data_IF_656415711478
#
_entry.id   IF_656415711478
#
_cell.length_a   1.000
_cell.length_b   1.000
_cell.length_c   1.000
_cell.angle_alpha   90.00
_cell.angle_beta   90.00
_cell.angle_gamma   90.00
#
_symmetry.space_group_name_H-M   'P 1'
#
loop_
_entity.id
_entity.type
_entity.pdbx_description
1 polymer ?
#
# COMPACT_ATOMS: atom_id res chain seq x y z
N UNK A 1 5.47 31.54 -20.37
CA UNK A 1 6.57 31.85 -21.16
C UNK A 1 7.55 31.10 -20.38
N UNK A 2 7.67 30.40 -19.28
CA UNK A 2 9.43 30.17 -18.75
C UNK A 2 9.50 28.40 -19.42
N UNK A 3 8.37 27.66 -19.60
CA UNK A 3 8.91 26.36 -20.54
C UNK A 3 9.47 26.51 -22.03
N UNK A 4 9.00 27.72 -22.86
CA UNK A 4 9.69 27.69 -23.99
C UNK A 4 11.04 27.78 -24.30
N UNK A 5 11.94 28.02 -23.16
CA UNK A 5 13.94 28.77 -22.66
C UNK A 5 14.35 27.08 -22.14
N UNK A 6 13.52 26.31 -21.40
CA UNK A 6 14.17 25.09 -21.00
C UNK A 6 14.25 23.70 -22.16
N UNK A 7 13.64 24.10 -23.52
CA UNK A 7 14.13 22.52 -24.41
C UNK A 7 15.72 23.30 -25.11
N UNK A 8 16.38 24.24 -25.13
CA UNK A 8 17.30 24.11 -25.89
C UNK A 8 18.76 24.46 -25.25
N UNK A 9 18.80 24.73 -23.90
CA UNK A 9 20.40 25.21 -22.67
C UNK A 9 21.01 23.74 -22.64
N UNK A 10 21.98 23.93 -23.24
CA UNK A 10 23.16 23.09 -22.68
C UNK A 10 23.47 22.90 -21.10
N UNK A 11 23.74 21.96 -20.42
CA UNK A 11 23.64 21.93 -18.95
C UNK A 11 24.66 22.67 -18.34
N UNK A 12 25.69 23.47 -19.38
CA UNK A 12 26.96 24.06 -18.86
C UNK A 12 26.55 25.64 -19.01
N UNK A 13 25.39 26.34 -19.39
CA UNK A 13 24.92 27.53 -19.37
C UNK A 13 23.80 28.27 -18.35
N UNK A 14 24.28 27.44 -17.48
CA UNK A 14 23.59 28.05 -16.18
C UNK A 14 24.48 28.71 -15.11
N UNK A 15 24.29 29.90 -14.80
CA UNK A 15 24.97 30.70 -13.96
C UNK A 15 25.47 29.66 -12.83
N UNK A 16 27.24 29.96 -12.49
CA UNK A 16 27.76 28.92 -12.11
C UNK A 16 27.15 28.91 -10.57
N UNK A 17 26.96 30.11 -10.32
CA UNK A 17 25.89 30.89 -8.52
C UNK A 17 24.64 29.96 -8.39
N UNK A 18 23.56 30.05 -9.43
CA UNK A 18 22.91 29.57 -9.29
C UNK A 18 22.64 28.08 -9.54
N UNK A 19 23.65 27.32 -9.76
CA UNK A 19 24.39 26.00 -9.96
C UNK A 19 24.76 25.45 -8.22
N UNK A 20 25.42 26.16 -7.96
CA UNK A 20 26.06 26.12 -6.82
C UNK A 20 24.90 26.10 -5.70
N UNK A 21 23.90 27.33 -5.57
CA UNK A 21 23.16 27.49 -4.78
C UNK A 21 21.97 26.41 -4.88
N UNK A 22 21.53 25.42 -6.22
CA UNK A 22 20.55 24.53 -6.34
C UNK A 22 21.16 23.41 -6.08
N UNK A 23 22.43 22.58 -5.70
CA UNK A 23 22.95 21.87 -5.23
C UNK A 23 23.38 21.81 -4.37
N UNK A 24 23.36 22.96 -3.48
CA UNK A 24 23.20 22.46 -2.02
C UNK A 24 22.37 21.63 -0.98
N UNK A 25 22.64 21.23 0.16
CA UNK A 25 21.84 20.44 1.14
C UNK A 25 21.17 21.33 1.57
N UNK A 26 19.68 21.37 1.16
CA UNK A 26 18.94 22.34 2.41
C UNK A 26 18.05 21.91 3.49
N UNK A 27 17.71 20.53 3.67
CA UNK A 27 17.39 18.92 4.14
C UNK A 27 18.14 18.16 4.69
N UNK A 28 18.16 17.58 5.53
CA UNK A 28 18.99 16.08 5.80
C UNK A 28 18.08 15.26 6.91
N UNK A 29 17.82 14.01 6.40
CA UNK A 29 16.79 13.30 7.34
C UNK A 29 17.29 12.21 7.12
N UNK A 30 16.92 10.93 8.10
CA UNK A 30 17.07 9.51 8.01
C UNK A 30 16.08 8.74 7.19
N UNK A 31 16.13 7.67 6.08
CA UNK A 31 15.32 6.84 5.55
C UNK A 31 14.70 6.15 6.37
N UNK A 32 13.39 6.07 6.61
CA UNK A 32 13.03 5.13 7.29
C UNK A 32 12.86 3.54 7.69
N UNK A 33 12.96 3.35 5.99
CA UNK A 33 13.13 1.90 5.91
C UNK A 33 14.46 1.40 6.35
N UNK A 34 15.91 2.10 5.91
CA UNK A 34 16.68 1.94 6.67
C UNK A 34 17.93 2.68 7.03
N UNK A 35 17.69 3.59 7.42
CA UNK A 35 18.21 4.47 8.38
C UNK A 35 19.17 5.01 7.36
N UNK A 36 19.84 5.31 6.42
CA UNK A 36 20.58 5.80 5.74
C UNK A 36 19.80 7.15 5.40
N UNK A 37 21.50 7.95 5.23
CA UNK A 37 20.79 9.65 5.18
C UNK A 37 20.69 10.14 3.65
N UNK A 38 19.24 11.12 3.89
CA UNK A 38 19.08 11.52 2.71
C UNK A 38 19.25 12.84 2.82
N UNK A 39 20.24 13.02 2.21
CA UNK A 39 20.25 14.86 2.14
C UNK A 39 19.47 15.48 0.38
N UNK A 40 18.83 16.27 0.64
CA UNK A 40 17.84 17.30 -0.42
C UNK A 40 18.13 18.43 -0.71
N UNK A 41 18.34 18.08 -1.66
CA UNK A 41 19.16 19.61 -2.46
C UNK A 41 18.03 21.01 -2.17
N UNK A 42 18.65 22.09 -2.65
CA UNK A 42 17.79 23.21 -2.99
C UNK A 42 16.86 23.02 -4.07
N UNK A 43 16.82 22.21 -5.30
CA UNK A 43 16.69 22.30 -6.66
C UNK A 43 15.70 21.44 -5.78
N UNK A 44 15.79 20.01 -5.47
CA UNK A 44 14.67 19.22 -4.95
C UNK A 44 13.63 20.24 -3.97
N UNK A 45 14.03 20.34 -2.76
CA UNK A 45 13.01 21.07 -2.05
C UNK A 45 12.23 21.64 -2.27
N UNK A 46 12.48 22.79 -3.31
CA UNK A 46 11.62 23.44 -4.38
C UNK A 46 10.46 22.66 -5.07
N UNK A 47 11.17 22.05 -6.18
CA UNK A 47 10.91 20.79 -6.88
C UNK A 47 9.40 20.24 -5.90
N UNK A 48 9.79 19.67 -4.82
CA UNK A 48 8.65 19.03 -4.16
C UNK A 48 7.66 20.39 -3.30
N UNK A 49 7.74 21.63 -3.01
CA UNK A 49 7.08 22.30 -2.59
C UNK A 49 6.22 23.38 -3.70
N UNK A 50 6.44 23.20 -5.02
CA UNK A 50 6.13 23.81 -6.15
C UNK A 50 4.91 23.02 -6.30
N UNK A 51 4.92 21.16 -6.49
CA UNK A 51 3.86 20.18 -6.95
C UNK A 51 3.13 20.12 -5.47
N UNK A 52 3.23 20.81 -4.16
CA UNK A 52 2.55 20.36 -3.06
C UNK A 52 2.88 19.09 -2.57
N UNK A 53 3.70 18.36 -2.64
CA UNK A 53 4.04 16.99 -2.51
C UNK A 53 5.08 17.33 -0.92
N UNK A 54 4.72 16.21 -0.28
CA UNK A 54 5.61 16.13 0.61
C UNK A 54 6.91 15.85 0.27
N UNK A 55 8.21 16.17 1.21
CA UNK A 55 9.31 15.52 1.27
C UNK A 55 9.63 14.25 1.39
N UNK A 56 10.51 13.96 0.58
CA UNK A 56 10.72 12.12 0.58
C UNK A 56 11.31 11.49 1.75
N UNK A 57 10.18 10.95 2.63
CA UNK A 57 10.73 10.24 3.73
C UNK A 57 11.63 8.83 3.58
N UNK A 58 11.94 8.25 2.44
CA UNK A 58 13.07 7.50 1.86
C UNK A 58 13.78 7.72 0.80
N UNK A 59 15.20 7.02 1.21
CA UNK A 59 15.95 7.12 0.17
C UNK A 59 15.75 6.63 -1.27
N UNK A 60 16.45 6.90 -2.58
CA UNK A 60 16.20 6.61 -3.75
C UNK A 60 16.08 5.12 -3.71
N UNK A 61 16.87 4.75 -3.25
CA UNK A 61 17.21 2.95 -2.96
C UNK A 61 15.66 2.51 -2.85
N UNK A 62 15.38 2.90 -1.46
CA UNK A 62 13.97 2.14 -0.78
C UNK A 62 13.09 2.75 -1.60
N UNK A 63 12.91 3.94 -2.84
CA UNK A 63 11.85 4.09 -3.23
C UNK A 63 11.80 3.53 -4.75
N UNK A 64 12.88 3.37 -4.79
CA UNK A 64 13.45 2.51 -5.97
C UNK A 64 12.90 0.63 -5.87
N UNK A 65 12.98 0.09 -4.65
CA UNK A 65 12.74 -0.79 -4.31
C UNK A 65 11.49 -1.29 -4.33
N UNK A 66 10.43 -0.36 -3.75
CA UNK A 66 9.47 -0.48 -3.42
C UNK A 66 8.49 -0.50 -4.84
N UNK A 67 9.20 0.67 -6.03
CA UNK A 67 8.76 0.99 -7.31
C UNK A 67 8.92 -0.54 -7.35
N UNK A 68 10.07 -1.25 -7.75
CA UNK A 68 10.48 -2.51 -8.48
C UNK A 68 9.55 -3.73 -7.64
N UNK A 69 9.23 -3.89 -6.69
CA UNK A 69 7.86 -4.61 -5.90
C UNK A 69 6.86 -4.32 -6.06
N UNK A 70 6.36 -3.23 -6.61
CA UNK A 70 4.72 -2.57 -7.25
C UNK A 70 5.12 -3.06 -8.83
N UNK A 71 5.99 -2.91 -9.50
CA UNK A 71 6.05 -3.42 -10.66
C UNK A 71 6.33 -4.84 -11.22
N UNK A 72 6.95 -5.55 -10.06
CA UNK A 72 7.38 -7.21 -9.78
C UNK A 72 5.89 -7.33 -9.41
N UNK A 73 5.20 -7.16 -8.86
CA UNK A 73 3.77 -7.54 -8.23
C UNK A 73 2.67 -7.32 -8.98
N UNK A 74 3.11 -6.75 -10.46
CA UNK A 74 1.84 -7.25 -11.85
C UNK A 74 2.44 -8.51 -12.71
N UNK A 75 3.70 -8.59 -12.12
CA UNK A 75 4.38 -10.17 -12.94
C UNK A 75 4.62 -11.36 -12.01
N UNK A 76 4.10 -11.24 -10.49
CA UNK A 76 4.23 -11.83 -9.61
C UNK A 76 2.38 -12.12 -9.22
N UNK A 77 1.84 -12.67 -10.41
CA UNK A 77 0.55 -13.11 -9.79
C UNK A 77 0.34 -14.37 -8.43
N UNK A 78 0.83 -13.72 -7.46
CA UNK A 78 0.98 -14.70 -5.88
C UNK A 78 1.31 -14.06 -5.21
N UNK A 79 -0.10 -13.25 -4.65
CA UNK A 79 -0.19 -13.06 -3.41
C UNK A 79 0.26 -12.33 -1.99
N UNK A 80 -0.03 -10.92 -2.72
CA UNK A 80 0.62 -9.53 -1.86
C UNK A 80 -0.72 -8.64 -1.50
N UNK A 81 -1.89 -8.60 -2.58
CA UNK A 81 -3.04 -8.02 -2.26
C UNK A 81 -4.29 -9.15 -1.08
N UNK A 82 -4.75 -8.11 -0.14
CA UNK A 82 -5.67 -8.75 0.80
C UNK A 82 -7.13 -7.64 0.18
N UNK A 83 -7.67 -7.94 -0.67
CA UNK A 83 -8.91 -7.46 -1.35
C UNK A 83 -9.69 -6.65 -0.69
N UNK A 84 -10.70 -7.75 -0.30
CA UNK A 84 -11.79 -7.31 0.57
C UNK A 84 -10.99 -6.71 1.93
N UNK A 85 -9.78 -6.90 2.52
CA UNK A 85 -9.53 -5.89 3.56
C UNK A 85 -8.98 -5.08 3.46
N UNK A 86 -8.63 -4.64 2.34
CA UNK A 86 -7.92 -3.67 1.82
C UNK A 86 -9.17 -2.69 1.89
N UNK A 87 -10.17 -2.92 0.73
CA UNK A 87 -11.50 -1.94 0.53
C UNK A 87 -11.64 -1.29 2.11
N UNK A 88 -11.96 -2.45 2.87
CA UNK A 88 -12.39 -2.06 4.64
C UNK A 88 -11.31 -0.91 5.52
N UNK A 89 -10.36 -0.93 4.91
CA UNK A 89 -8.91 -0.23 5.65
C UNK A 89 -8.74 0.96 4.71
N UNK A 90 -9.56 1.05 3.82
CA UNK A 90 -9.69 2.49 2.48
C UNK A 90 -11.09 3.00 2.99
N UNK A 91 -11.45 2.06 2.91
CA UNK A 91 -13.08 3.20 3.45
C UNK A 91 -13.17 3.71 5.09
N UNK A 92 -12.08 3.12 6.26
CA UNK A 92 -11.91 3.93 7.35
C UNK A 92 -10.56 4.87 7.11
N UNK A 93 -10.34 5.24 5.98
CA UNK A 93 -9.32 6.14 5.71
C UNK A 93 -7.73 5.99 6.38
N UNK A 94 -7.66 4.55 6.09
CA UNK A 94 -6.09 3.72 6.09
C UNK A 94 -5.33 3.46 4.94
N UNK A 95 -3.71 3.81 5.16
CA UNK A 95 -3.13 3.40 4.05
C UNK A 95 -3.22 1.89 4.02
N UNK A 96 -2.69 1.50 2.43
CA UNK A 96 -2.39 -0.12 2.06
C UNK A 96 -1.12 -0.29 2.88
N UNK A 97 -0.29 0.42 3.55
CA UNK A 97 0.54 0.00 4.82
C UNK A 97 -0.18 0.22 6.14
N UNK A 98 -1.21 0.25 6.37
CA UNK A 98 -1.25 0.31 7.54
C UNK A 98 -1.29 -0.90 8.55
N UNK A 99 -1.68 -1.00 9.74
CA UNK A 99 -0.44 -2.43 10.71
C UNK A 99 -1.54 -2.97 10.18
N UNK A 100 -2.99 -2.91 10.26
CA UNK A 100 -3.80 -4.11 10.07
C UNK A 100 -3.67 -4.88 8.91
N UNK A 101 -3.55 -4.61 7.48
CA UNK A 101 -3.05 -5.23 6.46
C UNK A 101 -1.81 -5.81 6.95
N UNK A 102 -1.25 -5.22 7.57
CA UNK A 102 0.68 -6.16 7.80
C UNK A 102 0.30 -7.33 8.42
N UNK A 103 -0.35 -7.10 9.42
CA UNK A 103 -0.51 -8.18 10.44
C UNK A 103 -1.65 -9.67 9.66
N UNK A 104 -2.98 -8.70 8.60
CA UNK A 104 -3.35 -10.15 8.03
C UNK A 104 -2.06 -10.20 6.68
N UNK A 105 -1.57 -9.94 5.83
CA UNK A 105 -0.71 -10.56 5.38
C UNK A 105 0.21 -11.34 6.06
N UNK A 106 0.99 -10.93 6.84
CA UNK A 106 2.17 -11.55 7.89
C UNK A 106 1.46 -12.80 8.40
N UNK A 107 -0.35 -13.24 9.09
CA UNK A 107 -0.99 -14.27 9.34
C UNK A 107 -1.23 -15.30 8.04
N UNK A 108 -1.62 -14.68 6.64
CA UNK A 108 -2.06 -15.38 5.08
C UNK A 108 -0.19 -16.12 5.02
N UNK A 109 0.76 -15.36 4.80
CA UNK A 109 2.02 -16.09 4.35
C UNK A 109 2.56 -16.46 5.36
N UNK A 110 2.35 -16.33 6.54
CA UNK A 110 3.88 -17.00 7.60
C UNK A 110 2.66 -18.15 8.43
N UNK A 111 1.30 -18.25 7.98
CA UNK A 111 0.83 -19.67 8.74
C UNK A 111 -0.24 -19.94 7.77
N UNK A 112 -1.40 -19.39 7.13
CA UNK A 112 -2.54 -19.96 6.65
C UNK A 112 -1.64 -20.99 4.96
N UNK A 113 -0.82 -20.40 4.42
CA UNK A 113 0.10 -20.56 3.43
C UNK A 113 0.50 -21.69 3.67
N UNK A 114 0.78 -21.87 4.76
CA UNK A 114 1.26 -23.26 5.12
C UNK A 114 0.23 -24.34 6.06
N UNK A 115 -0.87 -24.46 5.90
CA UNK A 115 -1.75 -25.44 6.57
C UNK A 115 -2.08 -25.80 5.07
N UNK A 116 -2.89 -27.43 5.81
CA UNK A 116 -3.31 -28.39 4.61
C UNK A 116 -4.46 -27.18 4.13
N UNK A 117 -4.36 -27.44 2.83
CA UNK A 117 -5.83 -26.50 1.68
C UNK A 117 -5.46 -25.00 2.25
N UNK A 118 -4.38 -24.32 2.52
CA UNK A 118 -4.23 -22.98 2.77
C UNK A 118 -3.77 -22.12 1.34
N UNK A 119 -3.18 -23.05 0.68
CA UNK A 119 -2.66 -22.79 -0.53
C UNK A 119 -4.36 -22.63 -1.63
N UNK A 120 -5.18 -23.43 -1.43
CA UNK A 120 -6.02 -23.56 -2.42
C UNK A 120 -7.17 -22.53 -2.26
N UNK A 121 -7.20 -22.38 -0.68
CA UNK A 121 -8.11 -21.46 -0.15
C UNK A 121 -7.65 -19.78 -0.50
N UNK A 122 -6.37 -20.03 -0.36
CA UNK A 122 -5.85 -18.26 -0.96
C UNK A 122 -5.97 -18.16 -2.23
N UNK A 123 -5.74 -19.28 -3.34
CA UNK A 123 -6.02 -19.41 -4.78
C UNK A 123 -7.12 -18.69 -4.91
N UNK A 124 -8.29 -19.45 -4.46
CA UNK A 124 -9.70 -19.48 -4.49
C UNK A 124 -9.92 -17.51 -4.07
N UNK A 125 -9.48 -17.42 -2.89
CA UNK A 125 -10.05 -15.74 -2.66
C UNK A 125 -9.39 -14.85 -3.60
N UNK A 126 -8.03 -14.95 -4.18
CA UNK A 126 -7.87 -14.40 -5.31
C UNK A 126 -8.34 -14.13 -6.69
N UNK A 127 -8.86 -15.40 -6.89
CA UNK A 127 -9.92 -15.74 -8.11
C UNK A 127 -10.98 -14.88 -7.85
N UNK A 128 -11.85 -14.65 -7.00
CA UNK A 128 -13.56 -13.90 -6.66
C UNK A 128 -13.24 -13.12 -6.29
N UNK A 129 -12.72 -12.35 -5.18
CA UNK A 129 -12.85 -11.36 -4.30
C UNK A 129 -12.41 -10.22 -5.17
N UNK A 130 -11.56 -9.70 -6.52
CA UNK A 130 -11.26 -8.70 -7.09
C UNK A 130 -13.06 -8.18 -7.80
N UNK A 131 -13.81 -9.16 -7.94
CA UNK A 131 -14.98 -9.19 -8.74
C UNK A 131 -16.00 -8.34 -7.58
N UNK A 132 -15.71 -9.54 -6.24
CA UNK A 132 -16.63 -9.45 -4.99
C UNK A 132 -16.68 -7.85 -4.61
N UNK A 133 -15.04 -7.16 -4.66
CA UNK A 133 -14.95 -5.82 -4.06
C UNK A 133 -15.38 -4.54 -5.07
N UNK A 134 -15.23 -5.36 -6.51
CA UNK A 134 -16.06 -4.70 -7.37
C UNK A 134 -17.19 -4.47 -7.14
N UNK A 135 -18.28 -5.09 -6.99
CA UNK A 135 -19.74 -5.38 -7.36
C UNK A 135 -19.90 -4.62 -5.67
N UNK A 136 -19.36 -4.73 -4.73
CA UNK A 136 -19.17 -4.30 -2.93
C UNK A 136 -19.13 -2.60 -3.60
N UNK A 137 -18.21 -2.07 -4.08
CA UNK A 137 -17.76 -0.89 -4.73
C UNK A 137 -19.14 -0.06 -5.21
N UNK A 138 -19.61 -0.60 -6.00
CA UNK A 138 -21.27 -0.37 -6.85
C UNK A 138 -22.44 -0.84 -5.82
N UNK A 139 -22.57 -0.72 -4.66
CA UNK A 139 -23.51 -1.06 -4.05
C UNK A 139 -24.03 0.02 -3.21
N UNK A 140 -25.65 0.21 -3.55
CA UNK A 140 -26.01 1.60 -2.75
C UNK A 140 -25.73 1.36 -1.21
N UNK A 141 -25.43 0.03 -0.64
CA UNK A 141 -25.42 -0.54 0.84
C UNK A 141 -23.80 -0.61 1.18
N UNK A 142 -22.77 0.59 0.05
CA UNK A 142 -21.77 0.32 0.54
C UNK A 142 -20.56 0.28 1.94
N UNK A 143 -21.28 1.22 2.44
CA UNK A 143 -21.11 1.99 3.63
C UNK A 143 -21.28 0.88 4.84
N UNK A 144 -22.73 0.70 4.52
CA UNK A 144 -23.45 -0.24 5.43
C UNK A 144 -22.53 -1.72 5.58
N UNK A 145 -22.30 -2.23 4.80
CA UNK A 145 -21.95 -3.59 4.46
C UNK A 145 -20.43 -3.28 4.77
N UNK A 146 -19.08 -1.95 4.65
CA UNK A 146 -17.70 -1.96 5.36
C UNK A 146 -18.11 -2.03 6.83
N UNK A 147 -18.86 -0.78 7.27
CA UNK A 147 -18.96 -0.77 8.61
C UNK A 147 -19.10 -2.75 9.40
N UNK A 148 -20.75 -3.16 8.85
CA UNK A 148 -21.01 -4.59 9.39
C UNK A 148 -19.43 -5.07 9.34
N UNK A 149 -18.90 -5.40 8.34
CA UNK A 149 -18.10 -6.10 7.81
C UNK A 149 -16.77 -5.96 9.04
N UNK A 150 -15.96 -4.68 9.10
CA UNK A 150 -14.82 -4.55 9.69
C UNK A 150 -15.41 -4.82 11.36
N UNK A 151 -16.49 -4.45 12.01
CA UNK A 151 -16.81 -4.53 12.80
C UNK A 151 -17.47 -6.24 13.67
N UNK A 152 -18.06 -7.11 12.79
CA UNK A 152 -18.15 -8.12 12.40
C UNK A 152 -17.07 -9.44 12.76
N UNK A 153 -15.81 -9.33 11.33
CA UNK A 153 -15.22 -9.75 11.40
C UNK A 153 -13.86 -9.40 10.81
N UNK A 154 -13.44 -8.37 10.89
CA UNK A 154 -12.14 -7.94 10.42
C UNK A 154 -11.19 -7.82 11.91
N UNK A 155 -12.27 -6.98 12.86
CA UNK A 155 -11.50 -6.51 14.31
C UNK A 155 -11.81 -8.08 14.90
N UNK A 156 -12.44 -8.78 14.68
CA UNK A 156 -12.27 -9.98 15.34
C UNK A 156 -11.08 -10.51 14.96
N UNK A 157 -11.00 -10.78 13.42
CA UNK A 157 -9.64 -11.90 12.77
C UNK A 157 -8.36 -11.09 13.29
N UNK A 158 -8.06 -9.80 13.70
CA UNK A 158 -6.58 -8.98 14.43
C UNK A 158 -6.64 -9.36 15.62
N UNK A 159 -7.79 -9.81 16.41
CA UNK A 159 -7.81 -9.72 17.96
C UNK A 159 -7.70 -11.40 18.10
N UNK A 160 -8.27 -12.34 17.20
CA UNK A 160 -7.49 -13.56 16.90
C UNK A 160 -6.10 -14.10 16.80
N UNK A 161 -5.67 -13.14 15.60
CA UNK A 161 -4.09 -13.44 15.36
C UNK A 161 -3.43 -12.99 16.79
N UNK A 162 -3.90 -11.62 17.16
CA UNK A 162 -2.91 -11.30 18.58
C UNK A 162 -2.77 -12.51 19.57
N UNK A 163 -4.09 -13.15 19.70
CA UNK A 163 -3.66 -14.26 20.54
C UNK A 163 -3.41 -15.18 20.36
N UNK A 164 -2.77 -15.35 18.84
CA UNK A 164 -2.32 -16.66 18.25
C UNK A 164 -3.33 -17.49 18.10
N UNK A 165 -4.81 -17.45 18.29
CA UNK A 165 -5.64 -18.38 17.66
C UNK A 165 -6.37 -18.37 16.18
N UNK A 166 -5.14 -18.64 15.42
CA UNK A 166 -5.41 -18.84 14.40
C UNK A 166 -6.51 -19.53 13.37
N UNK A 167 -6.74 -20.85 13.79
CA UNK A 167 -7.57 -21.38 13.50
C UNK A 167 -8.96 -20.61 13.36
N UNK A 168 -9.15 -20.02 14.20
CA UNK A 168 -10.64 -19.33 14.76
C UNK A 168 -10.96 -17.63 13.96
N UNK A 169 -9.36 -17.55 13.12
CA UNK A 169 -9.24 -16.47 12.25
C UNK A 169 -9.50 -16.58 11.06
N UNK A 170 -9.16 -17.98 10.55
CA UNK A 170 -9.32 -18.57 9.31
C UNK A 170 -10.86 -18.81 9.09
N UNK A 171 -11.52 -19.64 9.93
CA UNK A 171 -13.12 -19.21 10.24
C UNK A 171 -13.69 -18.06 10.12
N UNK A 172 -13.20 -17.38 11.11
CA UNK A 172 -13.68 -15.91 10.73
C UNK A 172 -13.59 -15.27 9.64
N UNK A 173 -12.41 -15.17 9.19
CA UNK A 173 -12.50 -14.90 7.54
C UNK A 173 -13.18 -15.20 6.31
N UNK A 174 -13.44 -16.87 6.49
CA UNK A 174 -13.97 -17.65 5.63
C UNK A 174 -15.85 -16.99 5.67
N UNK A 175 -16.41 -16.94 6.68
CA UNK A 175 -17.70 -16.03 7.46
C UNK A 175 -17.67 -14.92 6.77
N UNK A 176 -16.57 -13.62 6.75
CA UNK A 176 -16.20 -12.75 5.98
C UNK A 176 -16.61 -13.21 4.40
N UNK A 177 -15.92 -13.73 4.02
CA UNK A 177 -16.05 -13.89 2.16
C UNK A 177 -17.41 -14.73 2.08
N UNK A 178 -17.94 -15.30 2.66
CA UNK A 178 -19.44 -16.18 2.48
C UNK A 178 -20.40 -15.10 3.07
N UNK A 179 -20.25 -14.22 4.11
CA UNK A 179 -21.36 -13.20 3.95
C UNK A 179 -21.20 -12.07 2.49
N UNK A 180 -19.77 -11.82 2.17
CA UNK A 180 -19.86 -10.71 0.91
C UNK A 180 -20.55 -11.91 0.19
N UNK A 181 -20.35 -12.72 -0.59
CA UNK A 181 -21.02 -13.32 -1.40
C UNK A 181 -22.50 -13.26 -1.50
N UNK A 182 -23.03 -13.75 -0.43
CA UNK A 182 -24.43 -13.96 -0.24
C UNK A 182 -25.35 -12.36 -0.69
N UNK A 183 -24.41 -11.50 -0.45
CA UNK A 183 -24.65 -9.90 -0.22
C UNK A 183 -24.74 -9.49 -1.90
N UNK A 184 -24.27 -9.69 -2.45
CA UNK A 184 -23.52 -9.73 -3.92
C UNK A 184 -24.30 -10.67 -4.90
N UNK A 185 -24.56 -11.52 -4.32
CA UNK A 185 -25.78 -12.87 -5.11
C UNK A 185 -26.72 -12.20 -5.59
#
# INVERSE_FOLDING_TARGET
NYQKYIKNVKPYEFCPECYNYGNQVKVKRYCIDCGKLIEITNNEYDFYKRKGFDLPKRCPSCRENKKNNYNNRDNRNNGTFCFISTVLCEYFGKSDDCIELNILREYRDEWLRKQSGGVELITKYYNTAPLMVSKLKASDRYEEHCQYMWQNYLQPCLKFIEQKRFETCKDKYIEMYEYLESILS
#
